data_IF_891942255446
#
_entry.id   IF_891942255446
#
_cell.length_a   1.000
_cell.length_b   1.000
_cell.length_c   1.000
_cell.angle_alpha   90.00
_cell.angle_beta   90.00
_cell.angle_gamma   90.00
#
_symmetry.space_group_name_H-M   'P 1'
#
loop_
_entity.id
_entity.type
_entity.pdbx_description
1 polymer ?
#
# COMPACT_ATOMS: atom_id res chain seq x y z
N UNK A 1 18.54 10.74 -7.67
CA UNK A 1 19.27 9.15 -7.89
C UNK A 1 19.06 8.63 -6.35
N UNK A 2 18.85 9.08 -5.22
CA UNK A 2 18.51 8.41 -4.13
C UNK A 2 16.97 7.54 -4.52
N UNK A 3 16.16 7.90 -5.24
CA UNK A 3 14.66 7.39 -5.53
C UNK A 3 14.74 6.15 -6.08
N UNK A 4 15.84 6.13 -6.83
CA UNK A 4 15.91 3.98 -7.41
C UNK A 4 16.04 3.41 -6.78
N UNK A 5 17.26 3.27 -5.15
CA UNK A 5 17.00 2.45 -4.52
C UNK A 5 15.98 2.00 -3.64
N UNK A 6 15.03 3.19 -3.64
CA UNK A 6 13.73 2.39 -2.50
C UNK A 6 13.21 1.98 -3.03
N UNK A 7 13.10 1.66 -5.05
CA UNK A 7 12.06 1.29 -5.86
C UNK A 7 12.40 0.01 -5.86
N UNK A 8 13.89 -0.19 -5.85
CA UNK A 8 14.31 -1.89 -6.15
C UNK A 8 13.66 -2.83 -5.41
N UNK A 9 13.84 -4.06 -6.16
CA UNK A 9 12.52 -5.22 -5.77
C UNK A 9 11.16 -5.23 -5.37
N UNK A 10 10.48 -3.89 -5.55
CA UNK A 10 9.47 -4.13 -5.48
C UNK A 10 8.29 -3.89 -6.39
N UNK A 11 7.28 -5.12 -5.97
CA UNK A 11 5.78 -5.58 -6.67
C UNK A 11 5.60 -4.39 -8.05
N UNK A 12 5.16 -4.71 -9.34
CA UNK A 12 4.96 -4.04 -10.80
C UNK A 12 3.70 -3.61 -10.14
N UNK A 13 2.91 -3.64 -9.02
CA UNK A 13 1.33 -3.14 -8.71
C UNK A 13 1.88 -1.81 -7.95
N UNK A 14 3.39 -1.73 -7.14
CA UNK A 14 3.35 -0.57 -6.02
C UNK A 14 2.99 0.84 -6.41
N UNK A 15 2.62 1.16 -7.81
CA UNK A 15 2.13 2.08 -8.20
C UNK A 15 0.74 2.19 -8.09
N UNK A 16 0.45 1.54 -8.48
CA UNK A 16 -1.38 1.33 -8.09
C UNK A 16 -1.95 1.38 -6.99
N UNK A 17 -0.90 0.85 -5.84
CA UNK A 17 -1.30 0.80 -4.70
C UNK A 17 -0.59 2.42 -3.98
N UNK A 18 -0.19 2.86 -4.63
CA UNK A 18 0.16 4.14 -4.19
C UNK A 18 -1.04 5.34 -4.66
N UNK A 19 -1.32 5.04 -5.80
CA UNK A 19 -2.86 5.72 -6.32
C UNK A 19 -3.89 5.51 -5.58
N UNK A 20 -3.76 4.19 -4.96
CA UNK A 20 -5.38 3.83 -4.00
C UNK A 20 -5.00 4.86 -3.22
N UNK A 21 -3.75 4.33 -2.52
CA UNK A 21 -3.76 5.03 -0.99
C UNK A 21 -3.60 7.05 -1.31
N UNK A 22 -3.40 7.25 -2.45
CA UNK A 22 -3.24 9.03 -2.64
C UNK A 22 -4.86 9.24 -2.44
N UNK A 23 -5.80 8.63 -3.74
CA UNK A 23 -7.09 8.59 -3.48
C UNK A 23 -7.84 8.44 -2.00
N UNK A 24 -7.30 8.11 -1.15
CA UNK A 24 -7.90 7.63 0.32
C UNK A 24 -7.76 8.82 1.18
N UNK A 25 -6.24 8.55 1.15
CA UNK A 25 -5.73 9.85 1.83
C UNK A 25 -4.41 10.64 0.94
N UNK A 26 -5.36 11.93 0.81
CA UNK A 26 -4.14 12.65 -0.32
C UNK A 26 -2.77 13.07 0.83
N UNK A 27 -2.89 13.60 1.59
CA UNK A 27 -1.68 13.93 2.53
C UNK A 27 -1.46 12.81 2.64
N UNK A 28 -0.89 11.38 1.95
CA UNK A 28 0.02 10.52 2.74
C UNK A 28 1.04 10.42 1.37
N UNK A 29 1.00 11.13 0.67
CA UNK A 29 2.65 11.58 -0.39
C UNK A 29 3.88 12.25 0.20
N UNK A 30 3.42 12.99 0.85
CA UNK A 30 4.53 14.29 1.65
C UNK A 30 5.60 13.69 2.59
N UNK A 31 4.62 12.72 3.52
CA UNK A 31 5.27 11.77 4.50
C UNK A 31 5.90 10.37 3.90
N UNK A 32 5.54 9.39 2.71
CA UNK A 32 5.86 8.50 2.92
C UNK A 32 7.53 8.14 2.87
N UNK A 33 7.69 9.15 2.06
CA UNK A 33 9.61 9.04 1.71
C UNK A 33 10.25 9.49 3.49
N UNK A 34 9.72 10.18 4.62
CA UNK A 34 10.34 10.59 5.68
C UNK A 34 9.92 9.04 6.50
N UNK A 35 8.85 8.50 6.50
CA UNK A 35 8.55 7.20 7.33
C UNK A 35 9.31 5.88 6.80
N UNK A 36 9.37 5.81 5.47
CA UNK A 36 10.73 5.08 5.03
C UNK A 36 11.97 5.20 5.99
N UNK A 37 12.58 6.37 5.84
CA UNK A 37 13.73 6.58 6.37
C UNK A 37 13.63 6.39 8.00
N UNK A 38 12.52 6.77 8.79
CA UNK A 38 12.40 6.75 10.02
C UNK A 38 12.48 5.17 10.58
N UNK A 39 11.78 4.41 9.50
CA UNK A 39 11.65 2.79 9.82
C UNK A 39 13.15 1.84 9.27
N UNK A 40 13.88 2.90 8.46
CA UNK A 40 15.23 2.28 8.50
C UNK A 40 16.20 2.50 8.85
N UNK A 41 16.36 3.64 9.68
CA UNK A 41 16.70 4.24 11.34
C UNK A 41 16.66 3.40 11.88
N UNK A 42 15.46 2.63 12.35
CA UNK A 42 15.61 1.71 13.55
C UNK A 42 16.34 0.34 13.42
N UNK A 43 16.32 -0.01 11.92
CA UNK A 43 17.04 -1.53 12.06
C UNK A 43 18.24 -1.66 12.02
N UNK A 44 19.05 -2.45 12.84
CA UNK A 44 20.26 -2.75 12.76
C UNK A 44 21.07 -2.83 12.34
N UNK A 45 20.95 -3.68 10.89
CA UNK A 45 21.14 -4.11 9.73
C UNK A 45 20.41 -3.23 8.76
N UNK A 46 21.07 -3.44 7.64
CA UNK A 46 20.80 -2.54 6.76
C UNK A 46 19.80 -3.59 5.92
N UNK A 47 18.86 -2.41 5.94
CA UNK A 47 16.84 -2.94 5.45
C UNK A 47 17.32 -3.19 3.67
N UNK A 48 16.21 -4.10 3.48
CA UNK A 48 15.70 -3.78 2.09
C UNK A 48 14.39 -2.83 1.82
N UNK A 49 15.28 -2.02 1.59
CA UNK A 49 14.54 -0.61 1.15
C UNK A 49 13.17 -0.83 0.41
N UNK A 50 12.99 -1.43 -0.62
CA UNK A 50 12.14 -2.33 -1.15
C UNK A 50 10.95 -2.95 -0.21
N UNK A 51 11.18 -3.59 0.67
CA UNK A 51 10.45 -4.18 1.33
C UNK A 51 9.45 -2.94 2.42
N UNK A 52 10.47 -2.12 2.88
CA UNK A 52 10.39 -1.10 3.46
C UNK A 52 9.07 0.27 3.38
N UNK A 53 9.69 0.69 1.86
CA UNK A 53 8.54 1.50 0.98
C UNK A 53 7.15 0.45 0.96
N UNK A 54 6.99 -0.82 0.60
CA UNK A 54 6.08 -2.07 0.47
C UNK A 54 5.10 -1.49 1.38
N UNK A 55 5.71 -2.28 2.69
CA UNK A 55 5.16 -2.42 3.99
C UNK A 55 5.09 -0.84 4.50
N UNK A 56 4.65 0.59 4.23
CA UNK A 56 4.58 1.54 4.28
C UNK A 56 3.74 1.96 3.20
N UNK A 57 3.46 1.56 2.51
CA UNK A 57 2.31 2.17 1.32
C UNK A 57 1.28 0.70 1.45
N UNK A 58 1.30 -0.22 1.81
CA UNK A 58 0.24 -1.43 2.19
C UNK A 58 -0.05 -0.88 3.49
N UNK A 59 0.46 -0.59 4.23
CA UNK A 59 0.31 -0.63 6.15
C UNK A 59 -0.46 0.72 6.03
N UNK A 60 -0.23 1.99 5.61
CA UNK A 60 -1.35 2.71 5.46
C UNK A 60 -2.39 2.67 4.74
N UNK A 61 -2.35 1.98 3.13
CA UNK A 61 -3.73 1.35 2.73
C UNK A 61 -4.65 0.65 3.36
N UNK A 62 -3.95 -0.43 4.22
CA UNK A 62 -4.95 -1.44 5.14
C UNK A 62 -5.47 -0.35 6.14
N UNK A 63 -5.02 0.39 6.64
CA UNK A 63 -5.33 1.53 7.88
C UNK A 63 -6.70 2.25 7.18
N UNK A 64 -6.09 3.31 5.76
CA UNK A 64 -7.12 3.80 5.24
C UNK A 64 -8.17 2.84 4.54
N UNK A 65 -8.57 1.42 4.55
CA UNK A 65 -9.68 0.77 3.46
C UNK A 65 -10.20 0.78 5.16
N UNK A 66 -9.32 0.04 6.56
CA UNK A 66 -10.52 -0.58 7.54
C UNK A 66 -11.02 1.03 8.20
N UNK A 67 -10.54 1.94 7.96
CA UNK A 67 -11.12 3.27 8.54
C UNK A 67 -12.84 3.55 7.35
N UNK A 68 -12.74 3.48 6.41
CA UNK A 68 -13.79 3.66 5.54
C UNK A 68 -14.57 2.59 5.30
N UNK A 69 -14.41 1.12 5.47
CA UNK A 69 -15.25 0.29 5.29
C UNK A 69 -14.84 -0.62 6.29
N UNK A 70 -15.26 -1.08 7.65
CA UNK A 70 -14.53 -1.78 8.66
C UNK A 70 -14.79 -2.81 8.61
N UNK A 71 -15.47 -3.40 7.62
CA UNK A 71 -16.13 -4.73 7.74
C UNK A 71 -15.68 -5.42 6.67
N UNK A 72 -14.96 -5.38 6.08
CA UNK A 72 -13.77 -5.85 4.83
C UNK A 72 -12.84 -6.51 5.19
N UNK A 73 -12.41 -7.36 5.57
CA UNK A 73 -11.09 -8.32 5.25
C UNK A 73 -10.19 -8.08 4.69
N UNK A 74 -9.05 -6.67 5.17
CA UNK A 74 -8.17 -6.43 4.15
C UNK A 74 -6.46 -7.04 5.00
N UNK A 75 -5.92 -7.64 3.93
CA UNK A 75 -4.72 -8.66 3.93
C UNK A 75 -3.60 -7.80 3.23
N UNK A 76 -2.37 -8.22 3.87
CA UNK A 76 -1.10 -8.11 2.91
C UNK A 76 -0.02 -8.14 3.56
N UNK A 77 1.09 -8.86 2.28
CA UNK A 77 2.03 -9.22 2.57
C UNK A 77 3.26 -9.10 1.98
N UNK A 78 4.34 -9.10 2.40
CA UNK A 78 5.36 -7.81 1.73
C UNK A 78 7.03 -8.89 1.74
N UNK A 79 7.52 -9.08 0.43
CA UNK A 79 8.86 -9.57 0.57
C UNK A 79 9.65 -9.20 -0.73
N UNK A 80 10.85 -9.37 -0.96
CA UNK A 80 11.78 -9.24 -2.28
C UNK A 80 10.96 -9.40 -3.74
N UNK A 81 10.28 -10.52 -3.29
CA UNK A 81 9.87 -11.68 -4.48
C UNK A 81 8.64 -11.82 -4.94
N UNK A 82 7.34 -11.54 -3.76
CA UNK A 82 6.58 -11.35 -4.26
C UNK A 82 5.51 -10.65 -3.18
N UNK A 83 5.07 -9.29 -3.60
CA UNK A 83 4.49 -8.92 -2.37
C UNK A 83 2.72 -8.73 -3.03
N UNK A 84 1.84 -8.82 -1.64
CA UNK A 84 0.47 -8.57 -2.47
C UNK A 84 -0.57 -8.27 -1.52
N UNK A 85 -1.29 -7.25 -1.78
CA UNK A 85 -2.86 -7.07 -0.84
C UNK A 85 -3.70 -7.57 -1.45
N UNK A 86 -4.67 -7.09 -0.54
CA UNK A 86 -5.84 -8.14 -0.64
C UNK A 86 -6.71 -8.00 0.06
N UNK A 87 -8.10 -7.59 -0.87
CA UNK A 87 -9.62 -6.95 -0.07
C UNK A 87 -10.48 -8.08 -0.22
N UNK A 88 -11.05 -8.53 0.81
CA UNK A 88 -11.91 -9.52 0.67
C UNK A 88 -11.74 -10.96 -0.04
N UNK A 89 -10.36 -11.01 -0.11
CA UNK A 89 -9.71 -12.44 -0.64
C UNK A 89 -9.84 -11.99 -2.22
N UNK A 90 -9.48 -10.76 -2.30
CA UNK A 90 -9.34 -10.68 -3.63
C UNK A 90 -7.41 -9.98 -3.89
N UNK A 91 -6.92 -10.23 -4.94
CA UNK A 91 -5.57 -9.54 -4.83
C UNK A 91 -5.79 -8.56 -5.55
N UNK A 92 -5.42 -7.46 -4.81
CA UNK A 92 -5.66 -5.89 -5.93
C UNK A 92 -4.32 -5.71 -6.83
N UNK A 93 -4.07 -5.71 -7.67
CA UNK A 93 -2.91 -5.43 -8.70
C UNK A 93 -3.39 -4.47 -9.39
N UNK A 94 -4.41 -3.61 -9.40
CA UNK A 94 -4.26 -2.31 -9.77
C UNK A 94 -5.07 -1.61 -9.46
N UNK A 95 -5.05 -0.28 -9.63
CA UNK A 95 -6.69 0.87 -9.09
C UNK A 95 -7.77 0.70 -9.32
N UNK A 96 -8.18 0.04 -10.54
CA UNK A 96 -9.42 -0.20 -11.66
C UNK A 96 -9.83 -1.56 -10.88
N UNK A 97 -9.42 -2.24 -10.37
CA UNK A 97 -9.79 -3.71 -9.79
C UNK A 97 -10.65 -2.82 -8.59
N UNK A 98 -10.01 -2.03 -7.26
CA UNK A 98 -9.84 -1.58 -6.46
C UNK A 98 -11.47 -0.58 -6.43
N UNK A 99 -11.78 0.42 -7.60
CA UNK A 99 -12.66 1.21 -7.79
C UNK A 99 -13.81 0.20 -8.12
N UNK A 100 -13.22 -0.42 -8.59
CA UNK A 100 -14.75 -1.83 -8.79
C UNK A 100 -15.38 -1.72 -7.61
N UNK A 101 -14.88 -2.53 -6.80
CA UNK A 101 -15.12 -2.92 -5.57
C UNK A 101 -15.86 -2.19 -4.96
N UNK A 102 -15.16 -0.98 -4.38
CA UNK A 102 -15.73 0.27 -3.80
C UNK A 102 -16.88 0.86 -4.72
N UNK A 103 -17.06 0.94 -5.42
CA UNK A 103 -18.32 1.48 -6.24
C UNK A 103 -19.82 0.34 -6.10
N UNK A 104 -19.32 -0.78 -6.29
CA UNK A 104 -20.55 -1.53 -5.78
C UNK A 104 -21.17 -1.54 -4.52
N UNK A 105 -20.29 -1.33 -3.28
CA UNK A 105 -20.89 -1.34 -1.94
C UNK A 105 -20.89 0.14 -1.54
N UNK A 106 -20.96 0.89 -2.61
CA UNK A 106 -21.64 2.72 -2.74
C UNK A 106 -23.03 2.52 -3.05
N UNK A 107 -22.99 1.59 -4.31
CA UNK A 107 -24.48 1.10 -4.76
C UNK A 107 -25.65 0.38 -3.96
N UNK A 108 -24.28 -0.13 -3.09
CA UNK A 108 -25.62 -1.04 -2.01
C UNK A 108 -26.37 -0.26 -0.74
N UNK A 109 -25.53 0.86 -0.64
CA UNK A 109 -25.84 2.12 0.53
C UNK A 109 -26.79 2.70 0.29
N UNK A 110 -27.28 2.90 -1.19
CA UNK A 110 -28.27 3.83 -1.58
C UNK A 110 -29.82 3.23 -1.95
#
# INVERSE_FOLDING_TARGET
>A
MYARFIYDGTSPALDQWQRILYRLQPEAEDSLLHDVWERARLCDEIPHFGNLCQHTVLGRLKEAVNQRWPDWQVDYFVNATDSHFSVNGIDIRDYWQFFQLTDNEEEDES
#
